data_IF_108576195334
#
_entry.id   IF_108576195334
#
_cell.length_a   1.000
_cell.length_b   1.000
_cell.length_c   1.000
_cell.angle_alpha   90.00
_cell.angle_beta   90.00
_cell.angle_gamma   90.00
#
_symmetry.space_group_name_H-M   'P 1'
#
loop_
_entity.id
_entity.type
_entity.pdbx_description
1 polymer ?
#
# COMPACT_ATOMS: atom_id res chain seq x y z
N UNK A 1 0.06 -18.82 -1.55
CA UNK A 1 1.00 -17.49 -1.25
C UNK A 1 0.86 -17.59 0.47
N UNK A 2 1.92 -17.22 0.89
CA UNK A 2 1.88 -17.10 2.60
C UNK A 2 0.60 -15.91 3.06
N UNK A 3 -0.32 -16.42 3.52
CA UNK A 3 -0.86 -15.12 3.90
C UNK A 3 -0.63 -14.30 4.41
N UNK A 4 0.69 -14.68 5.44
CA UNK A 4 1.29 -13.71 6.71
C UNK A 4 2.46 -13.23 5.85
N UNK A 5 3.08 -13.24 4.75
CA UNK A 5 4.23 -12.54 4.63
C UNK A 5 3.60 -11.37 3.48
N UNK A 6 2.42 -11.72 2.98
CA UNK A 6 1.32 -10.79 1.71
C UNK A 6 0.74 -9.93 2.82
N UNK A 7 0.49 -10.23 4.03
CA UNK A 7 0.06 -8.87 5.05
C UNK A 7 1.09 -8.54 5.38
N UNK A 8 2.17 -8.77 5.77
CA UNK A 8 3.38 -8.33 6.37
C UNK A 8 4.02 -6.92 5.39
N UNK A 9 4.06 -7.52 4.04
CA UNK A 9 4.56 -6.01 2.97
C UNK A 9 3.24 -5.33 2.89
N UNK A 10 1.87 -5.02 3.08
CA UNK A 10 0.89 -4.67 2.78
C UNK A 10 1.28 -3.52 4.05
N UNK A 11 0.97 -4.59 5.30
CA UNK A 11 1.31 -3.65 6.41
C UNK A 11 2.31 -2.35 6.67
N UNK A 12 3.30 -3.20 5.93
CA UNK A 12 4.86 -2.88 6.06
C UNK A 12 4.51 -1.30 4.79
N UNK A 13 4.55 -1.81 4.16
CA UNK A 13 4.09 -0.63 2.78
C UNK A 13 2.91 0.52 3.10
N UNK A 14 1.73 0.23 3.34
CA UNK A 14 1.11 1.04 4.25
C UNK A 14 1.57 1.75 5.28
N UNK A 15 2.25 1.75 6.18
CA UNK A 15 2.74 1.67 7.03
C UNK A 15 3.67 3.37 6.63
N UNK A 16 4.23 3.28 5.53
CA UNK A 16 5.55 3.47 5.00
C UNK A 16 4.59 4.72 3.79
N UNK A 17 3.52 4.62 3.24
CA UNK A 17 2.64 5.77 2.94
C UNK A 17 2.41 6.41 4.00
N UNK A 18 1.39 5.96 4.87
CA UNK A 18 1.34 7.03 5.87
C UNK A 18 1.60 7.89 6.33
N UNK A 19 3.18 7.32 6.81
CA UNK A 19 4.31 8.22 7.15
C UNK A 19 4.41 9.70 6.42
N UNK A 20 4.07 9.79 5.11
CA UNK A 20 3.86 10.80 4.10
C UNK A 20 2.74 11.53 4.57
N UNK A 21 1.97 10.68 4.35
CA UNK A 21 0.55 11.23 4.07
C UNK A 21 -0.60 11.62 4.95
N UNK A 22 -0.17 10.48 5.83
CA UNK A 22 -0.81 10.90 7.83
C UNK A 22 -0.29 10.82 8.36
N UNK A 23 1.31 11.44 9.13
CA UNK A 23 1.91 11.25 10.01
C UNK A 23 1.13 11.29 11.18
N UNK A 24 0.18 11.79 11.65
CA UNK A 24 -0.83 11.81 12.62
C UNK A 24 -1.35 10.24 13.39
N UNK A 25 -1.72 9.67 11.88
CA UNK A 25 -2.60 8.19 11.70
C UNK A 25 -1.44 6.71 12.77
N UNK A 26 -0.14 7.49 12.52
CA UNK A 26 0.84 6.21 12.76
C UNK A 26 0.66 5.41 14.14
N UNK A 27 0.42 6.54 14.96
CA UNK A 27 0.28 5.98 16.41
C UNK A 27 -0.97 4.72 16.92
N UNK A 28 -1.94 4.65 15.78
CA UNK A 28 -3.01 4.00 15.63
C UNK A 28 -2.62 2.69 14.83
N UNK A 29 -1.79 3.26 13.89
CA UNK A 29 -1.72 1.88 12.71
C UNK A 29 -1.50 0.69 13.30
N UNK A 30 -1.19 0.63 14.40
CA UNK A 30 -0.98 -1.71 14.72
C UNK A 30 -2.34 -1.96 15.32
N UNK A 31 -3.33 -1.09 15.52
CA UNK A 31 -5.02 -1.57 16.27
C UNK A 31 -5.46 -1.22 14.76
N UNK A 32 -5.39 -0.47 13.94
CA UNK A 32 -6.21 -0.15 12.58
C UNK A 32 -6.02 -1.13 11.56
N UNK A 33 -4.66 -1.35 11.28
CA UNK A 33 -4.17 -2.31 10.65
C UNK A 33 -5.14 -3.89 10.77
N UNK A 34 -4.39 -4.16 12.38
CA UNK A 34 -4.92 -5.57 12.86
C UNK A 34 -6.75 -5.66 12.87
N UNK A 35 -7.38 -4.47 12.58
CA UNK A 35 -8.77 -4.56 12.81
C UNK A 35 -9.18 -4.82 11.28
N UNK A 36 -8.62 -3.94 10.49
CA UNK A 36 -8.74 -4.39 9.25
C UNK A 36 -8.27 -5.53 8.60
N UNK A 37 -7.11 -6.20 9.39
CA UNK A 37 -7.36 -7.48 8.30
C UNK A 37 -7.76 -8.75 9.20
N UNK A 38 -8.29 -8.14 9.87
CA UNK A 38 -9.73 -9.08 10.69
C UNK A 38 -11.37 -9.22 10.35
N UNK A 39 -11.39 -8.03 9.46
CA UNK A 39 -12.05 -7.84 8.63
C UNK A 39 -12.59 -6.32 7.88
N UNK A 40 -12.29 -6.29 6.36
CA UNK A 40 -11.72 -4.95 5.81
C UNK A 40 -12.77 -4.54 5.50
N UNK A 41 -14.40 -5.05 5.32
CA UNK A 41 -15.36 -4.37 4.87
C UNK A 41 -15.87 -3.41 6.28
N UNK A 42 -15.32 -4.20 7.64
CA UNK A 42 -15.84 -3.18 8.79
C UNK A 42 -15.18 -2.31 9.09
N UNK A 43 -13.96 -2.35 9.18
CA UNK A 43 -12.87 -1.69 9.45
C UNK A 43 -13.42 -0.44 8.28
N UNK A 44 -13.65 -0.42 6.53
CA UNK A 44 -13.72 0.53 5.80
C UNK A 44 -15.13 0.93 6.39
N UNK A 45 -16.36 0.20 6.82
CA UNK A 45 -17.49 1.18 6.93
C UNK A 45 -16.93 2.30 8.89
N UNK A 46 -16.01 2.08 9.34
CA UNK A 46 -15.81 2.32 10.55
C UNK A 46 -15.07 3.43 10.45
N UNK A 47 -14.12 3.62 9.68
CA UNK A 47 -13.13 4.55 9.33
C UNK A 47 -13.98 5.83 8.29
N UNK A 48 -15.36 5.54 7.93
CA UNK A 48 -15.94 6.63 7.52
C UNK A 48 -17.11 7.29 8.69
N UNK A 49 -17.52 6.77 9.62
CA UNK A 49 -18.78 7.08 10.96
C UNK A 49 -17.92 7.65 11.92
N UNK A 50 -17.70 9.37 11.73
CA UNK A 50 -17.96 10.65 12.09
C UNK A 50 -17.75 10.21 14.05
N UNK A 51 -18.36 9.48 14.13
CA UNK A 51 -18.20 9.01 15.99
C UNK A 51 -17.06 8.30 16.09
N UNK A 52 -16.64 7.01 15.03
CA UNK A 52 -15.19 6.48 15.35
C UNK A 52 -14.24 7.68 15.87
N UNK A 53 -14.00 8.85 14.72
CA UNK A 53 -13.12 10.50 14.88
C UNK A 53 -13.13 10.81 16.68
N UNK A 54 -14.37 10.56 16.80
CA UNK A 54 -14.50 11.77 18.68
C UNK A 54 -13.33 10.56 19.57
N UNK A 55 -13.40 9.43 19.77
CA UNK A 55 -12.49 8.57 20.48
C UNK A 55 -10.90 8.76 20.15
N UNK A 56 -10.62 9.35 19.45
CA UNK A 56 -9.23 9.14 18.70
C UNK A 56 -8.85 10.92 18.90
N UNK A 57 -9.10 11.83 19.36
CA UNK A 57 -8.69 13.53 19.30
C UNK A 57 -8.11 14.16 18.30
N UNK A 58 -8.40 13.52 16.96
CA UNK A 58 -8.51 13.94 15.64
C UNK A 58 -9.84 14.83 14.86
N UNK A 59 -9.76 16.08 15.56
CA UNK A 59 -10.88 16.42 15.23
C UNK A 59 -10.97 17.28 13.61
N UNK A 60 -9.55 17.31 12.60
CA UNK A 60 -9.25 17.62 11.79
C UNK A 60 -9.76 16.47 10.26
N UNK A 61 -9.87 15.05 10.41
CA UNK A 61 -10.17 14.35 9.52
C UNK A 61 -11.01 13.73 9.86
N UNK A 62 -12.20 13.79 8.67
CA UNK A 62 -13.76 13.18 8.38
C UNK A 62 -13.43 12.08 8.15
N UNK A 63 -12.53 11.13 7.61
CA UNK A 63 -11.99 9.85 7.17
C UNK A 63 -10.60 9.39 7.82
N UNK A 64 -10.52 8.48 8.64
CA UNK A 64 -9.58 7.77 8.68
C UNK A 64 -9.07 7.43 7.46
N UNK A 65 -7.64 7.08 6.80
CA UNK A 65 -6.75 7.46 5.68
C UNK A 65 -6.37 6.04 6.10
N UNK A 66 -5.72 5.32 7.26
CA UNK A 66 -5.33 4.29 7.22
C UNK A 66 -6.26 2.65 6.56
N UNK A 67 -7.39 2.50 6.86
CA UNK A 67 -8.00 1.24 6.54
C UNK A 67 -8.20 1.57 5.12
N UNK A 68 -7.96 2.79 4.25
CA UNK A 68 -7.96 3.40 2.71
C UNK A 68 -6.89 2.76 2.26
N UNK A 69 -5.71 3.36 2.68
CA UNK A 69 -4.24 2.89 2.63
C UNK A 69 -4.28 1.33 2.42
N UNK A 70 -4.44 0.83 3.33
CA UNK A 70 -4.48 -0.51 3.42
C UNK A 70 -5.23 -1.48 2.50
N UNK A 71 -6.69 -0.79 2.15
CA UNK A 71 -7.41 -1.36 1.13
C UNK A 71 -6.90 -1.21 -0.51
N UNK A 72 -6.20 0.18 -0.44
CA UNK A 72 -5.47 -0.11 -2.12
C UNK A 72 -4.16 -0.56 -2.02
N UNK A 73 -3.14 -0.83 -1.22
CA UNK A 73 -2.04 -1.26 -1.27
C UNK A 73 -2.34 -3.15 -1.32
N UNK A 74 -3.68 -2.98 -0.54
CA UNK A 74 -4.03 -5.13 -1.03
C UNK A 74 -3.90 -5.07 -2.31
N UNK A 75 -5.24 -3.95 -2.85
CA UNK A 75 -5.47 -3.97 -4.38
C UNK A 75 -4.50 -4.43 -5.26
N UNK A 76 -3.56 -3.45 -5.06
CA UNK A 76 -1.78 -3.99 -5.97
C UNK A 76 -1.35 -5.08 -5.97
N UNK A 77 -1.09 -5.99 -4.77
CA UNK A 77 -0.64 -7.26 -4.51
C UNK A 77 -0.37 -7.64 -5.98
N UNK A 78 -1.77 -7.90 -6.44
CA UNK A 78 -2.21 -9.09 -7.69
C UNK A 78 -1.16 -8.44 -8.99
N UNK A 79 -0.75 -7.38 -8.72
CA UNK A 79 0.04 -6.46 -10.47
C UNK A 79 1.59 -6.53 -9.85
N UNK A 80 1.63 -6.08 -8.54
CA UNK A 80 2.90 -7.28 -8.03
C UNK A 80 3.63 -7.93 -8.92
N UNK A 81 2.89 -9.34 -8.42
CA UNK A 81 2.50 -10.61 -8.40
C UNK A 81 2.75 -10.71 -9.71
N UNK A 82 2.38 -10.24 -10.94
CA UNK A 82 1.96 -10.43 -12.62
C UNK A 82 3.27 -9.28 -12.87
N UNK A 83 3.69 -8.67 -12.38
CA UNK A 83 5.10 -8.17 -12.83
C UNK A 83 6.46 -9.31 -12.94
N UNK A 84 6.48 -9.70 -10.97
CA UNK A 84 7.27 -10.93 -10.80
C UNK A 84 7.06 -12.17 -11.90
N UNK A 85 5.76 -12.48 -11.96
CA UNK A 85 5.83 -13.31 -13.17
C UNK A 85 6.53 -13.33 -15.01
N UNK A 86 6.00 -12.31 -15.32
CA UNK A 86 6.79 -11.83 -16.39
C UNK A 86 8.14 -11.45 -15.92
N UNK A 87 8.48 -11.04 -15.25
CA UNK A 87 9.96 -10.61 -15.26
C UNK A 87 10.83 -11.84 -15.17
N UNK A 88 10.08 -12.72 -14.58
CA UNK A 88 10.70 -14.36 -14.35
C UNK A 88 10.89 -15.51 -16.16
N UNK A 89 10.36 -14.62 -16.96
CA UNK A 89 10.23 -15.06 -18.38
C UNK A 89 11.22 -14.42 -19.26
N UNK A 90 11.78 -13.53 -18.96
CA UNK A 90 12.88 -12.90 -19.40
C UNK A 90 14.13 -12.96 -18.84
N UNK A 91 15.38 -13.18 -19.46
CA UNK A 91 16.78 -13.54 -19.04
C UNK A 91 17.36 -12.41 -18.24
N UNK A 92 16.32 -10.78 -18.53
CA UNK A 92 16.73 -9.83 -18.09
C UNK A 92 16.07 -9.54 -16.90
N UNK A 93 15.40 -10.20 -16.68
CA UNK A 93 13.87 -9.64 -15.67
C UNK A 93 14.53 -10.64 -13.92
N UNK A 94 15.54 -11.26 -14.42
CA UNK A 94 15.47 -12.16 -13.17
C UNK A 94 15.78 -11.46 -11.64
N UNK A 95 16.31 -9.98 -11.97
CA UNK A 95 16.68 -9.16 -10.49
C UNK A 95 15.16 -8.84 -9.61
N UNK A 96 14.26 -8.08 -10.99
CA UNK A 96 12.88 -7.88 -11.02
C UNK A 96 11.77 -8.51 -10.03
N UNK A 97 12.21 -10.04 -10.68
CA UNK A 97 11.53 -10.68 -10.12
C UNK A 97 12.03 -11.41 -9.00
N UNK A 98 13.09 -11.36 -8.49
CA UNK A 98 13.70 -11.33 -7.50
C UNK A 98 13.51 -10.46 -5.70
N UNK A 99 13.66 -9.65 -6.70
CA UNK A 99 13.12 -8.44 -5.59
C UNK A 99 11.86 -8.36 -4.89
N UNK A 100 10.44 -8.75 -6.32
CA UNK A 100 9.22 -8.70 -5.85
C UNK A 100 9.05 -9.83 -5.20
N UNK A 101 9.70 -11.05 -5.40
CA UNK A 101 9.79 -12.36 -4.37
C UNK A 101 10.38 -12.07 -2.91
N UNK A 102 11.26 -11.37 -2.84
CA UNK A 102 12.09 -10.83 -1.73
C UNK A 102 10.50 -10.23 -1.07
N UNK A 103 10.39 -9.17 -1.05
CA UNK A 103 9.28 -7.97 -0.79
C UNK A 103 7.95 -9.05 -0.31
N UNK A 104 7.28 -10.12 -1.03
CA UNK A 104 6.55 -11.18 -0.75
C UNK A 104 6.53 -12.13 0.41
N UNK A 105 8.30 -12.08 0.47
CA UNK A 105 8.93 -13.06 1.75
C UNK A 105 9.46 -12.15 2.82
N UNK A 106 8.69 -10.92 2.55
CA UNK A 106 9.06 -10.01 3.82
C UNK A 106 10.77 -9.85 4.10
N UNK A 107 11.59 -10.09 3.06
CA UNK A 107 12.95 -10.24 3.28
C UNK A 107 12.85 -8.54 2.84
N UNK A 108 14.61 -7.64 3.18
CA UNK A 108 15.23 -6.83 2.37
C UNK A 108 15.53 -7.18 1.15
N UNK A 109 14.88 -6.35 -0.38
CA UNK A 109 15.34 -6.24 -1.02
C UNK A 109 17.30 -5.50 -1.35
N UNK A 110 18.35 -6.42 -1.16
CA UNK A 110 19.38 -5.64 -1.89
C UNK A 110 19.04 -4.68 -3.02
N UNK A 111 20.00 -3.33 -3.09
CA UNK A 111 19.59 -2.34 -3.30
C UNK A 111 19.52 -2.15 -5.33
N UNK A 112 19.63 -3.25 -5.84
CA UNK A 112 19.59 -3.07 -7.11
C UNK A 112 18.95 -3.27 -7.62
N UNK A 113 17.45 -3.65 -8.17
CA UNK A 113 16.85 -3.96 -8.88
C UNK A 113 15.82 -2.93 -8.65
N UNK A 114 15.28 -2.00 -9.51
CA UNK A 114 14.42 -1.14 -9.48
C UNK A 114 13.29 -1.31 -10.23
N UNK A 115 11.89 -1.24 -10.12
CA UNK A 115 10.22 -1.42 -10.92
C UNK A 115 10.78 -0.57 -12.21
N UNK A 116 10.66 -1.08 -13.23
CA UNK A 116 10.98 -0.27 -14.63
C UNK A 116 9.91 0.98 -14.71
N UNK A 117 10.62 2.41 -15.29
CA UNK A 117 9.16 3.26 -15.27
C UNK A 117 8.02 2.92 -15.50
N UNK A 118 7.71 2.33 -16.69
CA UNK A 118 6.82 1.22 -16.97
C UNK A 118 5.83 0.53 -16.23
N UNK A 119 6.37 -0.07 -15.07
CA UNK A 119 5.92 -0.76 -14.09
C UNK A 119 5.52 0.06 -12.83
N UNK A 120 6.22 1.18 -12.77
CA UNK A 120 5.51 2.22 -11.93
C UNK A 120 4.45 2.99 -12.05
N UNK A 121 4.61 3.09 -13.85
CA UNK A 121 3.37 4.16 -13.89
C UNK A 121 2.01 2.78 -14.17
N UNK A 122 2.42 1.60 -14.29
CA UNK A 122 0.98 0.52 -14.41
C UNK A 122 0.49 0.63 -12.57
N UNK A 123 1.27 0.38 -11.67
CA UNK A 123 1.16 1.04 -10.26
C UNK A 123 0.51 1.96 -10.11
N UNK A 124 0.97 3.48 -10.66
CA UNK A 124 0.32 4.75 -10.28
C UNK A 124 -1.15 4.68 -11.06
N UNK A 125 -1.45 4.12 -11.93
CA UNK A 125 -2.76 3.99 -12.47
C UNK A 125 -3.55 3.10 -11.75
N UNK A 126 -3.24 2.35 -11.51
CA UNK A 126 -4.42 1.22 -10.37
C UNK A 126 -4.49 1.42 -9.21
N UNK A 127 -3.46 2.78 -8.17
CA UNK A 127 -3.81 3.30 -7.42
C UNK A 127 -4.70 4.54 -7.72
N UNK A 128 -4.67 5.23 -8.96
CA UNK A 128 -5.61 6.31 -8.97
C UNK A 128 -7.23 5.31 -9.17
N UNK A 129 -7.61 4.74 -9.92
CA UNK A 129 -8.71 3.77 -10.15
C UNK A 129 -8.83 3.46 -8.69
N UNK A 130 -8.28 2.84 -8.25
CA UNK A 130 -8.28 2.49 -6.63
C UNK A 130 -9.19 3.26 -5.38
N UNK A 131 -8.66 4.79 -5.48
CA UNK A 131 -8.67 5.70 -5.03
C UNK A 131 -10.00 6.55 -5.72
N UNK A 132 -10.12 6.54 -6.61
CA UNK A 132 -11.27 6.96 -7.37
C UNK A 132 -12.85 6.33 -7.04
N UNK A 133 -12.62 4.46 -6.92
CA UNK A 133 -13.61 3.87 -6.54
C UNK A 133 -13.97 4.21 -5.25
N UNK A 134 -12.91 4.12 -4.52
CA UNK A 134 -12.91 4.84 -2.77
C UNK A 134 -13.57 6.04 -2.83
N UNK A 135 -13.48 7.00 -3.69
CA UNK A 135 -14.49 8.23 -3.47
C UNK A 135 -12.88 9.68 -3.13
N UNK A 136 -12.24 9.06 -3.07
CA UNK A 136 -11.28 10.22 -3.55
C UNK A 136 -11.19 11.31 -4.09
N UNK A 137 -10.82 12.61 -3.64
CA UNK A 137 -10.98 13.32 -4.97
C UNK A 137 -9.22 12.87 -5.80
N UNK A 138 -9.57 13.77 -6.84
CA UNK A 138 -8.46 13.32 -7.57
C UNK A 138 -7.47 13.94 -7.41
N UNK A 139 -6.92 14.89 -6.57
CA UNK A 139 -5.51 15.33 -5.69
C UNK A 139 -5.13 14.80 -4.33
N UNK A 140 -5.65 13.91 -3.78
CA UNK A 140 -5.78 12.41 -2.71
C UNK A 140 -5.41 11.43 -2.84
N UNK A 141 -5.79 11.33 -4.45
CA UNK A 141 -5.92 9.71 -5.12
C UNK A 141 -4.31 9.90 -6.26
N UNK A 142 -4.02 11.47 -6.67
CA UNK A 142 -2.66 10.89 -6.91
C UNK A 142 -1.80 10.93 -6.09
N UNK A 143 -2.14 12.26 -4.75
CA UNK A 143 -0.88 11.84 -4.04
C UNK A 143 -0.53 10.32 -3.35
N UNK A 144 -1.67 10.03 -3.09
CA UNK A 144 -1.66 8.20 -2.94
C UNK A 144 -0.61 7.79 -3.86
N UNK A 145 -0.89 7.80 -4.95
CA UNK A 145 -0.52 7.03 -6.34
C UNK A 145 1.22 7.46 -6.04
N UNK A 146 1.12 8.47 -5.74
CA UNK A 146 2.78 9.28 -5.83
C UNK A 146 3.61 8.24 -4.64
N UNK A 147 2.73 8.74 -3.62
CA UNK A 147 3.46 7.91 -2.03
C UNK A 147 3.66 6.51 -1.97
N UNK A 148 2.75 5.68 -2.77
CA UNK A 148 2.95 4.34 -3.26
C UNK A 148 4.38 3.89 -4.31
N UNK A 149 3.94 4.64 -5.37
CA UNK A 149 5.27 4.52 -6.62
C UNK A 149 6.48 5.09 -6.07
N UNK A 150 6.35 5.97 -5.03
CA UNK A 150 7.75 6.01 -4.16
C UNK A 150 8.28 5.11 -3.19
N UNK A 151 7.51 4.06 -2.70
CA UNK A 151 8.21 3.02 -1.97
C UNK A 151 8.61 1.99 -2.58
N UNK A 152 7.85 1.88 -3.99
CA UNK A 152 8.43 1.14 -4.97
C UNK A 152 9.46 1.23 -5.52
N UNK A 153 9.90 2.55 -5.76
CA UNK A 153 10.83 3.03 -6.50
C UNK A 153 12.16 2.91 -5.57
N UNK A 154 11.94 3.13 -4.43
CA UNK A 154 13.34 3.98 -3.80
C UNK A 154 13.53 2.64 -3.48
N UNK A 155 15.16 2.18 -2.99
CA UNK A 155 15.83 0.82 -2.43
C UNK A 155 15.50 1.29 -0.93
N UNK A 156 14.92 0.49 0.28
CA UNK A 156 15.03 0.78 1.45
C UNK A 156 16.40 0.87 2.18
N UNK A 157 16.74 1.57 2.75
CA UNK A 157 18.07 1.55 3.93
C UNK A 157 18.15 1.21 4.65
#
# INVERSE_FOLDING_TARGET
MDSTAEHDLIRGLSRNVLMQLAPNELPLFAAASAAWFADPDAAMRASKNRDAALGFGAESFSILFTPLVLQVVSEIMPILGGIALKAAETAIGEEVSARVRKMFRGEEPEAVAILSPEQLGEVHRHVIAAGSRLRLDRARAAHLADAVVAQLALPKK
#
